data_IF_060834952538
#
_entry.id   IF_060834952538
#
_cell.length_a   1.000
_cell.length_b   1.000
_cell.length_c   1.000
_cell.angle_alpha   90.00
_cell.angle_beta   90.00
_cell.angle_gamma   90.00
#
_symmetry.space_group_name_H-M   'P 1'
#
loop_
_entity.id
_entity.type
_entity.pdbx_description
1 polymer ?
#
# COMPACT_ATOMS: atom_id res chain seq x y z
N UNK A 1 -3.71 18.85 17.20
CA UNK A 1 -5.03 18.12 16.32
C UNK A 1 -4.24 17.20 15.27
N UNK A 2 -4.08 16.14 15.17
CA UNK A 2 -3.52 15.31 14.59
C UNK A 2 -3.87 15.97 13.23
N UNK A 3 -2.60 16.08 12.28
CA UNK A 3 -3.13 16.09 10.81
C UNK A 3 -3.30 14.41 10.03
N UNK A 4 -3.72 14.05 8.73
CA UNK A 4 -4.05 13.05 8.89
C UNK A 4 -2.86 12.75 7.12
N UNK A 5 -2.43 14.11 7.20
CA UNK A 5 -1.26 13.97 5.91
C UNK A 5 -0.01 14.71 6.78
N UNK A 6 0.70 13.61 6.61
CA UNK A 6 2.49 14.53 7.21
C UNK A 6 3.52 14.16 5.83
N UNK A 7 4.26 14.55 5.35
CA UNK A 7 5.67 14.59 4.70
C UNK A 7 5.61 13.26 5.59
N UNK A 8 6.39 11.94 5.17
CA UNK A 8 6.96 11.21 5.68
C UNK A 8 7.82 10.30 4.54
N UNK A 9 9.26 9.97 5.24
CA UNK A 9 10.00 9.62 4.68
C UNK A 9 10.20 8.15 4.70
N UNK A 10 10.53 7.26 3.66
CA UNK A 10 9.96 5.98 3.92
C UNK A 10 10.91 4.94 5.07
N UNK A 11 11.88 5.30 4.69
CA UNK A 11 13.39 4.77 6.17
C UNK A 11 12.10 4.88 8.00
N UNK A 12 11.69 6.09 7.85
CA UNK A 12 10.69 6.52 8.75
C UNK A 12 10.01 5.56 9.16
N UNK A 13 9.60 4.78 8.20
CA UNK A 13 8.13 4.35 8.26
C UNK A 13 9.07 2.50 8.36
N UNK A 14 9.50 2.36 7.71
CA UNK A 14 10.65 0.97 7.64
C UNK A 14 11.22 0.70 8.75
N UNK A 15 11.73 1.33 9.18
CA UNK A 15 12.72 1.27 10.37
C UNK A 15 11.61 1.51 11.64
N UNK A 16 11.86 0.23 12.87
CA UNK A 16 11.67 0.92 14.10
C UNK A 16 13.04 1.17 14.90
N UNK A 17 12.91 2.22 15.58
CA UNK A 17 14.29 2.01 16.85
C UNK A 17 14.40 1.50 17.82
N UNK A 18 16.20 1.04 17.45
CA UNK A 18 16.19 -0.09 18.50
C UNK A 18 15.32 -1.58 17.93
N UNK A 19 14.88 -1.70 16.72
CA UNK A 19 14.51 -3.05 16.59
C UNK A 19 15.58 -3.33 14.81
N UNK A 20 15.75 -4.92 14.59
CA UNK A 20 16.09 -5.30 13.51
C UNK A 20 15.40 -6.40 12.89
N UNK A 21 15.36 -5.88 11.61
CA UNK A 21 15.02 -6.76 10.79
C UNK A 21 15.69 -8.23 10.56
N UNK A 22 14.13 -9.20 11.04
CA UNK A 22 14.23 -10.68 11.16
C UNK A 22 14.32 -11.17 9.35
N UNK A 23 12.80 -10.84 8.99
CA UNK A 23 12.89 -10.86 7.47
C UNK A 23 11.20 -10.11 6.88
N UNK A 24 11.54 -9.53 5.83
CA UNK A 24 10.41 -8.69 5.06
C UNK A 24 9.77 -9.23 3.62
N UNK A 25 8.61 -9.67 3.72
CA UNK A 25 8.08 -9.75 2.58
C UNK A 25 7.56 -7.99 2.01
N UNK A 26 7.68 -8.26 0.52
CA UNK A 26 7.24 -6.64 0.11
C UNK A 26 6.79 -7.31 -0.90
N UNK A 27 5.13 -6.27 -1.55
CA UNK A 27 4.70 -6.28 -2.83
C UNK A 27 5.11 -5.17 -4.09
N UNK A 28 5.05 -5.27 -4.94
CA UNK A 28 5.07 -4.31 -6.09
C UNK A 28 4.53 -4.61 -6.98
N UNK A 29 3.60 -3.76 -8.05
CA UNK A 29 3.13 -4.24 -9.53
C UNK A 29 4.73 -4.06 -10.73
N UNK A 30 5.11 -2.78 -10.73
CA UNK A 30 6.52 -2.93 -11.34
C UNK A 30 7.89 -2.45 -9.97
N UNK A 31 8.53 -3.35 -10.51
CA UNK A 31 10.40 -3.00 -10.17
C UNK A 31 10.92 -2.59 -10.78
N UNK A 32 12.02 -1.39 -10.50
CA UNK A 32 13.63 -1.29 -10.99
C UNK A 32 14.22 -1.89 -10.25
N UNK A 33 15.91 -2.11 -10.72
CA UNK A 33 16.89 -2.49 -9.69
C UNK A 33 16.94 -1.62 -8.76
N UNK A 34 17.72 -0.38 -9.34
CA UNK A 34 18.16 0.60 -8.37
C UNK A 34 17.50 0.77 -6.96
N UNK A 35 15.87 0.96 -7.44
CA UNK A 35 14.46 0.80 -6.14
C UNK A 35 14.98 -0.79 -5.39
N UNK A 36 15.34 -1.46 -5.65
CA UNK A 36 15.46 -3.00 -5.26
C UNK A 36 17.04 -3.24 -4.57
N UNK A 37 18.01 -2.11 -4.97
CA UNK A 37 19.45 -2.25 -4.27
C UNK A 37 18.89 -0.85 -2.53
N UNK A 38 18.27 -0.22 -3.07
CA UNK A 38 17.63 0.41 -1.61
C UNK A 38 17.12 -0.37 -0.27
N UNK A 39 16.03 -1.59 -0.79
CA UNK A 39 15.70 -1.94 -0.05
C UNK A 39 16.30 -2.53 1.47
N UNK A 40 17.10 -2.59 1.41
CA UNK A 40 18.53 -3.22 2.57
C UNK A 40 18.50 -1.61 3.02
N UNK A 41 19.15 -0.70 2.93
CA UNK A 41 19.06 0.62 3.48
C UNK A 41 17.60 0.92 4.01
N UNK A 42 16.31 0.77 3.30
CA UNK A 42 15.16 1.30 4.06
C UNK A 42 14.78 0.49 4.77
N UNK A 43 14.89 -1.02 5.08
CA UNK A 43 14.85 -2.00 6.08
C UNK A 43 16.37 -1.48 7.63
N UNK A 44 16.72 -1.08 7.07
CA UNK A 44 18.15 -0.63 8.06
C UNK A 44 18.84 -2.01 8.37
N UNK A 45 18.67 -2.82 7.23
CA UNK A 45 19.35 -4.48 7.27
C UNK A 45 21.01 -4.04 7.28
N UNK A 46 21.69 -2.39 6.27
CA UNK A 46 22.59 -2.19 6.50
C UNK A 46 23.51 -0.98 7.17
N UNK A 47 22.58 -0.27 8.36
CA UNK A 47 22.50 0.35 9.16
C UNK A 47 24.02 0.57 9.68
N UNK A 48 24.87 -0.41 9.72
CA UNK A 48 26.12 -0.76 10.11
C UNK A 48 27.56 -0.19 9.46
N UNK A 49 26.98 -0.30 8.45
CA UNK A 49 27.69 0.17 7.32
C UNK A 49 28.53 1.90 7.26
N UNK A 50 29.45 1.85 8.03
CA UNK A 50 30.22 3.00 7.92
C UNK A 50 30.95 3.41 6.42
N UNK A 51 31.14 5.15 6.50
CA UNK A 51 31.64 5.33 4.75
C UNK A 51 33.12 4.70 4.40
N UNK A 52 33.84 3.84 5.74
CA UNK A 52 34.99 3.33 5.17
C UNK A 52 34.52 1.82 4.38
N UNK A 53 33.69 0.81 5.34
CA UNK A 53 32.94 -0.05 4.55
C UNK A 53 32.26 0.24 3.12
N UNK A 54 31.72 1.17 2.85
CA UNK A 54 30.99 1.91 1.77
C UNK A 54 32.42 1.84 0.56
N UNK A 55 33.50 2.24 0.99
CA UNK A 55 34.83 2.10 0.12
C UNK A 55 35.53 1.28 -0.60
N UNK A 56 34.84 -0.42 0.04
CA UNK A 56 35.28 -1.30 0.29
C UNK A 56 34.25 -1.93 -0.59
N UNK A 57 34.53 -2.53 -2.05
CA UNK A 57 33.71 -2.99 -3.49
C UNK A 57 33.15 -4.40 -2.41
N UNK A 58 34.16 -4.91 -1.73
CA UNK A 58 34.08 -6.67 -1.74
C UNK A 58 32.84 -6.31 -0.15
N UNK A 59 33.55 -5.74 0.86
CA UNK A 59 32.39 -5.32 1.38
C UNK A 59 31.19 -4.78 1.43
N UNK A 60 30.86 -4.34 0.66
CA UNK A 60 29.53 -4.18 -0.21
C UNK A 60 28.86 -5.11 -0.72
N UNK A 61 29.80 -5.67 -1.64
CA UNK A 61 28.74 -6.49 -1.68
C UNK A 61 28.99 -8.24 -1.00
N UNK A 62 29.62 -8.49 0.16
CA UNK A 62 29.37 -9.72 0.86
C UNK A 62 27.79 -8.90 1.50
N UNK A 63 27.24 -7.57 2.69
CA UNK A 63 26.64 -7.12 2.63
C UNK A 63 24.98 -7.37 2.11
N UNK A 64 25.37 -6.85 0.64
CA UNK A 64 24.49 -6.89 -0.22
C UNK A 64 24.17 -8.00 -0.46
N UNK A 65 24.76 -8.95 -0.18
CA UNK A 65 24.96 -10.43 -0.47
C UNK A 65 24.09 -11.48 0.90
N UNK A 66 24.29 -10.35 2.00
CA UNK A 66 23.69 -10.62 3.14
C UNK A 66 22.64 -10.65 3.45
N UNK A 67 22.16 -9.19 3.33
CA UNK A 67 20.76 -8.68 3.14
C UNK A 67 19.43 -9.04 1.75
N UNK A 68 20.09 -10.01 0.58
CA UNK A 68 19.41 -10.27 -0.33
C UNK A 68 18.49 -11.39 0.47
N UNK A 69 19.01 -12.33 1.39
CA UNK A 69 18.21 -13.08 2.45
C UNK A 69 17.13 -12.71 3.33
N UNK A 70 17.56 -11.75 3.71
CA UNK A 70 16.46 -11.02 4.84
C UNK A 70 15.14 -10.25 4.32
N UNK A 71 14.66 -10.41 2.85
CA UNK A 71 13.60 -10.01 2.35
C UNK A 71 13.41 -10.67 0.84
N UNK A 72 12.04 -10.90 0.95
CA UNK A 72 11.65 -10.93 -0.63
C UNK A 72 10.63 -9.95 -1.40
N UNK A 73 10.88 -9.59 -2.60
CA UNK A 73 9.67 -8.80 -3.75
C UNK A 73 9.30 -9.25 -4.26
N UNK A 74 7.81 -9.18 -4.42
CA UNK A 74 6.91 -10.32 -5.28
C UNK A 74 6.68 -9.40 -6.47
N UNK A 75 6.59 -9.25 -7.80
CA UNK A 75 6.28 -8.33 -8.39
C UNK A 75 5.34 -9.08 -9.55
N UNK A 76 4.89 -8.58 -10.26
CA UNK A 76 4.35 -8.77 -11.37
C UNK A 76 5.01 -8.98 -12.88
N UNK A 77 5.21 -10.72 -13.42
CA UNK A 77 5.55 -11.10 -14.03
C UNK A 77 5.86 -9.98 -15.68
N UNK A 78 7.29 -9.97 -15.67
CA UNK A 78 7.89 -9.31 -16.72
C UNK A 78 7.43 -7.34 -16.83
N UNK A 79 7.57 -7.16 -15.46
CA UNK A 79 7.04 -5.93 -15.22
C UNK A 79 8.93 -5.07 -14.36
N UNK A 80 10.22 -5.72 -14.57
CA UNK A 80 11.00 -5.40 -14.06
C UNK A 80 11.70 -4.18 -15.09
N UNK A 81 12.36 -3.23 -14.43
CA UNK A 81 12.75 -2.39 -14.96
C UNK A 81 14.32 -2.36 -15.09
N UNK A 82 15.57 -3.03 -16.17
CA UNK A 82 16.79 -3.51 -16.19
C UNK A 82 17.37 -1.97 -16.54
N UNK A 83 18.32 -1.14 -15.50
CA UNK A 83 18.85 0.11 -16.09
C UNK A 83 19.77 -0.20 -17.20
N UNK A 84 20.08 0.85 -18.48
CA UNK A 84 20.90 0.29 -19.20
C UNK A 84 22.58 -0.01 -19.35
N UNK A 85 22.97 0.63 -18.17
CA UNK A 85 24.44 0.29 -17.35
C UNK A 85 24.26 -1.23 -16.66
N UNK A 86 24.24 -2.41 -17.15
CA UNK A 86 24.17 -3.45 -16.44
C UNK A 86 25.31 -3.75 -15.41
N UNK A 87 25.49 -3.77 -13.80
CA UNK A 87 25.93 -3.98 -12.88
C UNK A 87 25.92 -5.44 -12.54
N UNK A 88 26.86 -5.80 -12.13
CA UNK A 88 26.45 -7.64 -12.04
C UNK A 88 25.97 -7.66 -9.99
N UNK A 89 25.99 -6.24 -9.79
CA UNK A 89 25.50 -6.29 -7.99
C UNK A 89 24.07 -6.82 -8.13
N UNK A 90 23.42 -6.55 -9.31
CA UNK A 90 21.59 -6.85 -9.43
C UNK A 90 21.40 -8.19 -9.23
N UNK A 91 22.66 -9.46 -9.73
CA UNK A 91 22.38 -10.77 -9.71
C UNK A 91 22.44 -11.35 -8.18
N UNK A 92 23.05 -10.22 -7.07
CA UNK A 92 22.99 -10.47 -5.93
C UNK A 92 21.76 -10.15 -5.10
N UNK A 93 21.10 -10.00 -6.04
CA UNK A 93 19.75 -9.50 -5.68
C UNK A 93 18.92 -10.40 -6.18
N UNK A 94 18.96 -10.89 -7.23
CA UNK A 94 17.96 -12.07 -8.25
C UNK A 94 17.36 -12.74 -7.08
N UNK A 95 17.90 -13.52 -5.79
CA UNK A 95 16.82 -14.50 -5.19
C UNK A 95 15.88 -14.08 -3.98
N UNK A 96 15.91 -12.66 -4.22
CA UNK A 96 15.37 -11.81 -3.46
C UNK A 96 13.66 -11.86 -4.10
N UNK A 97 13.72 -11.91 -5.19
CA UNK A 97 13.31 -11.61 -6.59
C UNK A 97 12.07 -12.95 -6.66
N UNK A 98 10.40 -12.38 -6.78
CA UNK A 98 9.69 -13.46 -6.82
C UNK A 98 8.55 -12.66 -8.17
N UNK A 99 8.54 -13.09 -9.44
CA UNK A 99 7.75 -12.74 -10.73
C UNK A 99 6.44 -13.59 -10.57
N UNK A 100 5.50 -13.15 -10.21
CA UNK A 100 4.02 -13.64 -9.87
C UNK A 100 3.53 -13.73 -11.38
N UNK A 101 3.44 -14.59 -11.98
CA UNK A 101 2.42 -14.88 -13.18
C UNK A 101 1.57 -15.02 -13.09
N UNK A 102 0.14 -14.58 -13.44
CA UNK A 102 -1.00 -14.42 -13.35
C UNK A 102 -1.37 -15.54 -14.49
N UNK A 103 -2.76 -16.59 -14.55
CA UNK A 103 -3.44 -16.69 -16.09
C UNK A 103 -4.52 -15.34 -16.03
N UNK A 104 -4.54 -15.67 -17.67
CA UNK A 104 -5.81 -14.45 -17.96
C UNK A 104 -7.10 -14.71 -17.27
N UNK A 105 -8.17 -14.13 -17.58
CA UNK A 105 -9.48 -14.33 -16.59
C UNK A 105 -10.20 -13.73 -18.07
N UNK A 106 -10.91 -13.76 -18.74
CA UNK A 106 -11.97 -14.50 -19.33
C UNK A 106 -10.89 -13.44 -21.03
N UNK A 107 -11.24 -12.65 -21.48
CA UNK A 107 -10.19 -11.99 -22.33
C UNK A 107 -9.23 -11.03 -22.17
N UNK A 108 -8.80 -10.99 -20.92
CA UNK A 108 -8.37 -9.89 -20.30
C UNK A 108 -7.28 -10.05 -19.71
N UNK A 109 -6.11 -9.51 -19.94
CA UNK A 109 -4.82 -9.71 -18.43
C UNK A 109 -4.72 -9.85 -17.45
N UNK A 110 -4.12 -10.66 -16.07
CA UNK A 110 -4.52 -10.01 -14.81
C UNK A 110 -3.36 -9.59 -14.63
N UNK A 111 -3.55 -8.72 -13.56
CA UNK A 111 -2.08 -8.13 -13.40
C UNK A 111 -1.59 -8.01 -11.73
N UNK A 112 -1.24 -8.48 -11.00
CA UNK A 112 -0.43 -8.59 -10.14
C UNK A 112 0.19 -7.08 -9.18
N UNK A 113 -0.66 -6.53 -8.34
CA UNK A 113 -0.75 -5.14 -8.35
C UNK A 113 -0.42 -4.38 -6.39
N UNK A 114 -0.56 -5.85 -5.88
CA UNK A 114 -0.26 -5.38 -4.52
C UNK A 114 0.24 -4.67 -3.93
N UNK A 115 0.59 -3.66 -3.19
CA UNK A 115 1.36 -2.69 -2.68
C UNK A 115 1.29 -2.91 -1.41
N UNK A 116 1.91 -3.70 -0.66
CA UNK A 116 1.67 -4.19 1.12
C UNK A 116 3.21 -4.94 1.28
N UNK A 117 3.90 -4.36 2.07
CA UNK A 117 5.31 -4.83 2.94
C UNK A 117 4.74 -5.34 4.28
N UNK A 118 5.07 -6.23 4.36
CA UNK A 118 4.77 -7.21 6.12
C UNK A 118 6.28 -7.52 6.74
N UNK A 119 6.79 -6.70 7.59
CA UNK A 119 7.94 -6.84 7.79
C UNK A 119 8.29 -7.41 9.67
N UNK A 120 8.36 -8.74 9.52
CA UNK A 120 8.81 -9.16 11.09
C UNK A 120 10.56 -8.33 11.75
N UNK A 121 10.26 -7.53 12.74
CA UNK A 121 11.74 -7.29 13.21
C UNK A 121 11.47 -7.53 15.38
N UNK A 122 12.60 -7.59 15.60
CA UNK A 122 12.80 -7.94 17.03
C UNK A 122 14.23 -6.85 17.83
N UNK A 123 13.22 -6.59 18.69
CA UNK A 123 14.82 -5.37 19.36
C UNK A 123 15.35 -6.50 20.42
N UNK A 124 16.75 -6.93 20.00
CA UNK A 124 17.29 -7.50 21.19
C UNK A 124 17.73 -7.32 21.81
N UNK A 125 17.78 -6.19 22.69
CA UNK A 125 17.56 -5.86 23.82
C UNK A 125 16.69 -6.19 25.02
N UNK A 126 15.52 -5.41 24.65
CA UNK A 126 13.91 -5.95 25.51
C UNK A 126 13.91 -7.56 24.73
N UNK A 127 14.22 -8.03 23.64
CA UNK A 127 13.34 -9.20 23.43
C UNK A 127 12.45 -9.72 23.21
N UNK A 128 11.47 -8.26 22.29
CA UNK A 128 10.59 -7.64 22.19
C UNK A 128 10.61 -8.47 20.52
N UNK A 129 9.61 -9.15 20.12
CA UNK A 129 9.25 -9.06 18.22
C UNK A 129 7.95 -8.54 18.03
N UNK A 130 8.02 -7.57 17.29
CA UNK A 130 6.65 -7.09 16.35
C UNK A 130 6.71 -7.42 14.52
N UNK A 131 5.29 -7.52 14.46
CA UNK A 131 5.17 -7.78 12.98
C UNK A 131 4.62 -6.20 12.40
N UNK A 132 5.25 -5.45 11.67
CA UNK A 132 4.77 -3.98 10.66
C UNK A 132 4.36 -4.77 9.46
N UNK A 133 3.17 -3.71 9.12
CA UNK A 133 2.57 -3.93 7.97
C UNK A 133 2.16 -2.52 7.47
N UNK A 134 3.00 -2.71 5.88
CA UNK A 134 2.89 -1.21 5.72
C UNK A 134 2.40 -1.30 4.00
N UNK A 135 1.30 -0.46 4.42
CA UNK A 135 0.34 -0.75 2.75
C UNK A 135 0.29 0.89 2.43
N UNK A 136 1.09 0.32 0.91
CA UNK A 136 0.91 1.87 0.13
C UNK A 136 0.50 2.10 -1.31
N UNK A 137 1.15 2.94 -1.84
CA UNK A 137 -0.31 2.98 -3.29
C UNK A 137 0.62 3.41 -4.42
N UNK A 138 2.24 3.49 -4.32
CA UNK A 138 3.21 3.41 -5.31
C UNK A 138 4.01 1.91 -5.26
N UNK A 139 4.57 2.20 -6.49
CA UNK A 139 5.30 1.03 -7.11
C UNK A 139 6.71 1.19 -6.34
N UNK A 140 7.57 0.02 -6.30
CA UNK A 140 9.44 -0.02 -6.12
C UNK A 140 10.07 0.54 -7.20
N UNK A 141 9.98 1.62 -7.57
CA UNK A 141 10.21 2.21 -8.74
C UNK A 141 10.79 3.82 -7.79
N UNK A 142 11.89 4.45 -8.96
CA UNK A 142 12.60 5.36 -8.62
C UNK A 142 11.09 6.61 -9.86
N UNK A 143 10.39 6.92 -8.66
CA UNK A 143 9.32 8.21 -8.82
C UNK A 143 9.45 9.15 -8.40
N UNK A 144 9.06 10.09 -8.39
CA UNK A 144 8.41 11.61 -7.60
C UNK A 144 6.91 11.71 -7.87
N UNK A 145 6.18 10.63 -7.76
CA UNK A 145 4.72 10.78 -7.42
C UNK A 145 4.43 10.38 -6.53
N UNK A 146 2.91 11.26 -5.76
CA UNK A 146 2.44 11.70 -5.20
C UNK A 146 2.02 10.18 -4.34
N UNK A 147 2.26 9.99 -3.49
CA UNK A 147 1.96 8.57 -2.81
C UNK A 147 0.79 8.38 -1.19
N UNK A 148 0.40 7.68 -1.19
CA UNK A 148 0.21 7.46 0.81
C UNK A 148 0.69 6.18 0.87
N UNK A 149 1.01 6.60 2.35
CA UNK A 149 1.32 5.37 2.93
C UNK A 149 0.53 5.08 4.32
N UNK A 150 0.59 3.53 4.61
CA UNK A 150 0.00 3.42 6.15
C UNK A 150 0.74 2.60 6.83
N UNK A 151 1.06 2.71 8.02
CA UNK A 151 1.87 1.72 8.84
C UNK A 151 0.45 1.49 9.87
N UNK A 152 0.61 -0.31 9.95
CA UNK A 152 0.57 -1.06 11.45
C UNK A 152 1.57 -1.63 12.19
N UNK A 153 1.34 -1.49 13.22
CA UNK A 153 2.43 -2.18 14.08
C UNK A 153 1.76 -3.33 15.05
N UNK A 154 2.20 -4.63 15.39
CA UNK A 154 1.33 -5.58 16.33
C UNK A 154 2.60 -6.19 16.92
N UNK A 155 2.25 -5.81 18.17
CA UNK A 155 3.11 -7.06 18.70
C UNK A 155 3.20 -8.39 18.90
N UNK A 156 4.38 -9.31 18.76
CA UNK A 156 3.85 -10.86 19.33
C UNK A 156 3.87 -10.96 20.87
N UNK A 157 2.69 -11.54 20.95
CA UNK A 157 2.89 -11.73 22.28
C UNK A 157 3.11 -13.30 23.03
N UNK A 158 3.27 -13.33 24.31
CA UNK A 158 3.69 -14.69 24.58
C UNK A 158 2.50 -15.45 24.82
N UNK A 159 1.42 -15.72 24.39
CA UNK A 159 0.24 -16.19 24.29
C UNK A 159 -0.13 -15.91 22.59
N UNK A 160 -1.05 -17.17 22.35
CA UNK A 160 -1.58 -16.99 21.41
C UNK A 160 -3.15 -15.91 21.62
N UNK A 161 -3.14 -14.80 20.70
CA UNK A 161 -3.94 -14.31 20.14
C UNK A 161 -5.64 -14.60 20.31
N UNK A 162 -6.77 -13.36 20.71
CA UNK A 162 -8.13 -14.04 20.91
C UNK A 162 -8.20 -14.61 19.32
N UNK A 163 -9.37 -15.54 19.53
CA UNK A 163 -9.96 -16.09 18.47
C UNK A 163 -10.92 -15.13 16.95
N UNK A 164 -11.04 -14.12 17.88
CA UNK A 164 -11.58 -12.89 16.96
C UNK A 164 -10.27 -11.81 16.60
N UNK A 165 -9.06 -11.59 17.03
CA UNK A 165 -8.43 -11.19 16.26
C UNK A 165 -7.51 -11.94 15.35
N UNK A 166 -7.68 -13.07 15.70
CA UNK A 166 -6.91 -14.26 14.79
C UNK A 166 -7.67 -13.97 13.21
N UNK A 167 -9.17 -14.07 13.73
CA UNK A 167 -10.14 -14.07 12.64
C UNK A 167 -10.09 -12.66 11.48
N UNK A 168 -9.85 -11.80 12.46
CA UNK A 168 -9.91 -10.35 11.95
C UNK A 168 -8.25 -10.10 11.05
N UNK A 169 -7.46 -11.13 11.43
CA UNK A 169 -6.13 -10.93 10.71
C UNK A 169 -6.13 -12.15 9.66
N UNK A 170 -6.65 -12.70 9.38
CA UNK A 170 -6.93 -13.87 8.88
C UNK A 170 -6.91 -13.65 7.03
N UNK A 171 -7.51 -12.55 6.37
CA UNK A 171 -7.28 -11.68 5.00
C UNK A 171 -5.85 -11.57 4.71
N UNK A 172 -4.66 -11.60 5.98
CA UNK A 172 -3.94 -10.73 5.80
C UNK A 172 -2.93 -11.76 5.63
N UNK A 173 -3.00 -13.05 6.54
CA UNK A 173 -2.35 -14.56 6.47
C UNK A 173 -2.97 -15.11 5.57
N UNK A 174 -4.17 -15.18 5.00
CA UNK A 174 -4.51 -15.98 3.70
C UNK A 174 -3.59 -15.49 2.05
N UNK A 175 -3.05 -13.93 2.58
CA UNK A 175 -2.60 -13.07 1.50
C UNK A 175 -0.94 -13.73 1.20
N UNK A 176 -0.67 -13.74 2.29
CA UNK A 176 0.89 -14.28 3.01
C UNK A 176 1.09 -15.67 2.50
N UNK A 177 0.11 -16.84 2.94
CA UNK A 177 0.04 -17.77 2.27
C UNK A 177 -0.19 -18.03 0.95
N UNK A 178 -0.91 -17.06 0.01
CA UNK A 178 -1.30 -17.28 -1.07
C UNK A 178 0.27 -16.99 -1.80
N UNK A 179 1.00 -16.07 -1.13
CA UNK A 179 2.17 -15.64 -2.25
C UNK A 179 3.69 -16.64 -1.50
N UNK A 180 3.41 -17.79 -0.41
CA UNK A 180 4.15 -18.16 0.40
C UNK A 180 4.23 -19.97 -0.99
N UNK A 181 2.87 -19.57 -1.30
CA UNK A 181 2.86 -20.88 -2.34
C UNK A 181 3.25 -20.82 -3.76
N UNK A 182 3.94 -19.57 -4.07
CA UNK A 182 4.31 -19.13 -5.47
C UNK A 182 5.58 -18.55 -5.16
N UNK A 183 6.43 -19.44 -4.12
CA UNK A 183 7.52 -18.43 -3.99
C UNK A 183 8.35 -20.15 -3.22
N UNK A 184 9.93 -20.12 -3.73
CA UNK A 184 10.92 -21.00 -3.57
C UNK A 184 10.80 -21.07 -1.88
N UNK A 185 11.06 -22.91 -1.50
CA UNK A 185 10.79 -23.36 -0.41
C UNK A 185 11.45 -22.62 0.68
N UNK A 186 12.89 -21.79 0.08
CA UNK A 186 13.29 -20.72 1.31
C UNK A 186 12.53 -19.58 1.88
N UNK A 187 11.84 -18.89 0.68
CA UNK A 187 11.00 -17.81 0.94
C UNK A 187 9.90 -18.46 1.48
N UNK A 188 9.36 -19.12 0.94
CA UNK A 188 8.22 -19.84 1.93
C UNK A 188 8.11 -20.44 3.11
N UNK A 189 9.36 -20.83 3.70
CA UNK A 189 9.50 -21.05 5.35
C UNK A 189 9.76 -19.69 5.72
N UNK A 190 10.32 -18.87 5.49
CA UNK A 190 10.25 -17.58 6.14
C UNK A 190 8.42 -16.24 6.15
N UNK A 191 8.11 -16.69 5.22
CA UNK A 191 6.76 -16.07 4.96
C UNK A 191 5.89 -17.09 5.88
N UNK A 192 5.88 -17.89 6.10
CA UNK A 192 5.08 -18.87 6.65
C UNK A 192 5.42 -19.13 8.40
N UNK A 193 6.51 -18.46 8.51
CA UNK A 193 6.74 -18.28 10.10
C UNK A 193 6.35 -17.31 10.09
N UNK A 194 5.97 -15.73 9.54
CA UNK A 194 5.43 -14.87 10.15
C UNK A 194 3.94 -14.91 9.89
N UNK A 195 3.61 -16.00 9.37
CA UNK A 195 2.14 -16.14 9.43
C UNK A 195 1.76 -16.67 10.79
N UNK A 196 2.83 -17.13 11.53
CA UNK A 196 2.44 -18.18 12.41
C UNK A 196 2.53 -17.60 13.83
N UNK A 197 3.75 -16.41 14.10
CA UNK A 197 3.89 -14.98 14.41
C UNK A 197 2.95 -14.05 14.69
N UNK A 198 2.07 -14.30 13.99
CA UNK A 198 0.54 -13.41 12.99
C UNK A 198 -0.76 -14.15 14.74
N UNK A 199 -0.54 -15.19 14.31
CA UNK A 199 -1.35 -15.76 15.51
C UNK A 199 -1.03 -15.10 16.83
N UNK A 200 -0.18 -14.73 17.31
CA UNK A 200 0.34 -14.53 18.58
C UNK A 200 0.14 -12.73 18.29
N UNK A 201 -0.54 -11.75 17.79
CA UNK A 201 -0.34 -10.54 17.29
C UNK A 201 -2.42 -10.13 17.98
N UNK A 202 -2.14 -9.65 19.15
CA UNK A 202 -3.66 -9.44 19.35
C UNK A 202 -4.53 -8.30 18.60
N UNK A 203 -3.52 -6.70 18.58
CA UNK A 203 -4.19 -5.96 17.86
C UNK A 203 -2.87 -5.75 16.99
N UNK A 204 -3.19 -4.94 15.54
CA UNK A 204 -2.23 -3.91 15.51
C UNK A 204 -2.94 -2.29 15.60
N UNK A 205 -1.46 -1.50 15.90
CA UNK A 205 -1.92 -0.18 16.55
C UNK A 205 -1.52 0.95 15.21
N UNK A 206 -2.40 1.62 15.07
CA UNK A 206 -2.14 2.64 14.00
C UNK A 206 -1.39 3.92 14.78
N UNK A 207 0.27 4.23 14.81
CA UNK A 207 0.80 4.88 15.62
C UNK A 207 0.60 6.70 15.00
N UNK A 208 0.19 7.33 15.91
CA UNK A 208 -0.28 8.54 15.77
C UNK A 208 -1.35 9.23 15.04
N UNK A 209 -2.31 7.65 14.77
CA UNK A 209 -3.30 8.10 14.27
C UNK A 209 -4.47 8.34 14.67
N UNK A 210 -5.45 8.97 14.29
CA UNK A 210 -7.04 9.02 14.18
C UNK A 210 -7.92 7.77 14.17
N UNK A 211 -7.48 6.56 13.51
CA UNK A 211 -8.17 5.62 13.51
C UNK A 211 -8.54 4.86 14.87
N UNK A 212 -9.82 3.89 14.80
CA UNK A 212 -10.02 3.01 16.03
C UNK A 212 -10.30 1.66 15.21
N UNK A 213 -10.07 1.56 13.80
CA UNK A 213 -10.49 0.24 13.68
C UNK A 213 -9.92 0.17 12.44
N UNK A 214 -9.27 -1.47 11.87
CA UNK A 214 -8.69 -1.37 10.89
C UNK A 214 -9.60 -3.06 10.03
N UNK A 215 -9.01 -2.73 8.63
CA UNK A 215 -9.51 -4.49 8.61
C UNK A 215 -8.55 -4.71 6.57
N UNK A 216 -8.38 -5.25 6.55
CA UNK A 216 -7.54 -6.06 5.26
C UNK A 216 -8.26 -6.74 4.37
N UNK A 217 -8.32 -5.83 3.13
CA UNK A 217 -8.67 -6.66 1.60
C UNK A 217 -7.71 -6.81 0.75
N UNK A 218 -7.55 -8.04 0.58
CA UNK A 218 -7.00 -8.82 -0.37
C UNK A 218 -7.77 -8.74 -0.80
N UNK A 219 -7.61 -8.97 -2.72
CA UNK A 219 -8.83 -9.18 -3.28
C UNK A 219 -7.50 -9.96 -5.07
N UNK A 220 -8.78 -10.45 -5.38
CA UNK A 220 -7.98 -11.79 -6.86
C UNK A 220 -7.30 -12.76 -6.15
N UNK A 221 -7.86 -13.31 -5.12
CA UNK A 221 -7.09 -14.49 -4.46
C UNK A 221 -8.44 -15.32 -4.20
N UNK A 222 -8.32 -16.65 -3.98
CA UNK A 222 -9.23 -17.35 -3.61
C UNK A 222 -9.89 -17.25 -2.28
N UNK A 223 -11.39 -17.26 -2.51
CA UNK A 223 -11.59 -16.61 -1.15
C UNK A 223 -12.17 -15.18 -1.05
N UNK A 224 -11.34 -13.95 -1.91
CA UNK A 224 -11.71 -12.87 -2.11
C UNK A 224 -11.63 -12.13 -2.97
N UNK A 225 -13.13 -11.34 -3.40
CA UNK A 225 -13.13 -11.15 -4.87
C UNK A 225 -13.56 -9.76 -4.14
N UNK A 226 -12.99 -8.99 -5.17
CA UNK A 226 -13.45 -7.98 -5.78
C UNK A 226 -13.89 -6.20 -4.71
N UNK A 227 -15.11 -5.42 -5.16
CA UNK A 227 -15.50 -4.60 -4.79
C UNK A 227 -16.63 -4.87 -3.61
N UNK A 228 -16.83 -6.13 -3.61
CA UNK A 228 -18.32 -6.40 -2.89
C UNK A 228 -17.73 -6.79 -1.80
N UNK A 229 -16.16 -7.04 -1.92
CA UNK A 229 -15.79 -7.50 -0.14
C UNK A 229 -15.32 -6.14 0.56
N UNK A 230 -14.93 -5.08 -0.41
CA UNK A 230 -14.34 -4.12 0.42
C UNK A 230 -15.57 -2.72 0.20
N UNK A 231 -15.85 -2.30 -0.85
CA UNK A 231 -17.08 -1.70 -1.60
C UNK A 231 -18.62 -2.07 -1.40
N UNK A 232 -19.01 -2.52 -0.90
CA UNK A 232 -20.19 -3.49 -0.72
C UNK A 232 -21.35 -2.32 -1.18
N UNK A 233 -22.17 -2.67 -1.93
CA UNK A 233 -23.41 -1.77 -2.29
C UNK A 233 -24.08 -1.08 -1.09
N UNK A 234 -24.09 -1.85 0.15
CA UNK A 234 -25.07 -1.56 1.60
C UNK A 234 -23.76 -0.29 1.94
N UNK A 235 -22.52 -0.48 1.77
CA UNK A 235 -22.06 0.67 2.23
C UNK A 235 -21.84 1.67 1.50
N UNK A 236 -21.63 1.77 0.37
CA UNK A 236 -22.31 2.83 -0.82
C UNK A 236 -23.64 3.25 -0.55
N UNK A 237 -24.26 2.48 -0.13
CA UNK A 237 -25.85 3.00 -0.82
C UNK A 237 -26.27 4.14 0.60
N UNK A 238 -25.33 3.54 1.85
CA UNK A 238 -25.64 4.06 2.49
C UNK A 238 -24.70 6.03 2.98
N UNK A 239 -23.92 5.75 1.72
CA UNK A 239 -22.89 7.09 1.93
C UNK A 239 -23.49 8.49 1.76
N UNK A 240 -23.27 9.11 2.53
CA UNK A 240 -23.38 10.78 2.36
C UNK A 240 -22.85 11.32 2.30
N UNK A 241 -21.56 11.18 2.40
CA UNK A 241 -20.61 11.97 1.36
C UNK A 241 -19.40 11.12 1.24
N UNK A 242 -18.44 11.37 0.12
CA UNK A 242 -18.09 10.84 -0.59
C UNK A 242 -16.48 11.74 -1.85
N UNK A 243 -15.14 11.13 -1.30
CA UNK A 243 -13.82 11.27 -1.91
C UNK A 243 -13.32 9.96 -2.82
N UNK A 244 -13.27 10.37 -4.08
CA UNK A 244 -12.55 9.13 -4.62
C UNK A 244 -11.08 9.69 -5.02
N UNK A 245 -10.02 9.06 -4.60
CA UNK A 245 -8.57 9.64 -5.47
C UNK A 245 -8.21 8.48 -6.47
N UNK A 246 -8.24 8.27 -7.71
CA UNK A 246 -7.79 7.39 -8.57
C UNK A 246 -6.99 7.39 -9.71
N UNK A 247 -5.53 7.96 -10.21
CA UNK A 247 -4.87 8.25 -10.88
C UNK A 247 -5.86 7.18 -12.35
N UNK A 248 -6.17 6.24 -11.95
CA UNK A 248 -6.93 5.76 -13.73
C UNK A 248 -8.21 5.20 -13.22
N UNK A 249 -9.08 5.66 -13.82
CA UNK A 249 -10.46 5.31 -13.36
C UNK A 249 -11.19 4.65 -14.87
N UNK A 250 -12.38 4.30 -14.52
CA UNK A 250 -13.17 3.90 -15.60
C UNK A 250 -15.09 4.64 -15.33
N UNK A 251 -16.02 4.59 -16.20
CA UNK A 251 -16.84 5.18 -16.27
C UNK A 251 -18.14 4.42 -15.94
N UNK A 252 -17.65 3.09 -16.16
CA UNK A 252 -18.38 1.86 -15.39
C UNK A 252 -18.20 1.72 -13.66
N UNK A 253 -17.25 1.34 -13.38
CA UNK A 253 -16.49 1.38 -11.94
C UNK A 253 -17.51 2.99 -10.87
N UNK A 254 -16.75 3.97 -11.82
CA UNK A 254 -17.55 5.42 -10.74
C UNK A 254 -18.55 5.43 -11.15
N UNK A 255 -19.16 4.71 -11.97
CA UNK A 255 -20.81 4.78 -12.25
C UNK A 255 -21.59 4.31 -11.15
N UNK A 256 -20.95 2.81 -11.28
CA UNK A 256 -21.23 2.36 -9.85
C UNK A 256 -21.28 2.68 -8.00
N UNK A 257 -20.03 3.28 -7.97
CA UNK A 257 -19.93 4.03 -7.24
C UNK A 257 -20.42 5.36 -6.71
N UNK A 258 -20.78 5.99 -8.04
CA UNK A 258 -21.40 7.80 -7.85
C UNK A 258 -23.30 6.86 -8.00
N UNK A 259 -23.72 6.24 -8.50
CA UNK A 259 -25.16 5.62 -8.51
C UNK A 259 -25.96 5.06 -7.25
N UNK A 260 -24.94 4.16 -6.51
CA UNK A 260 -25.03 3.64 -5.48
C UNK A 260 -25.83 5.12 -3.92
N UNK A 261 -25.06 6.29 -4.22
CA UNK A 261 -25.60 7.34 -3.39
C UNK A 261 -25.99 8.50 -4.25
N UNK A 262 -26.92 8.65 -5.18
CA UNK A 262 -26.73 9.78 -5.98
C UNK A 262 -26.87 11.19 -5.32
N UNK A 263 -27.69 11.34 -4.09
CA UNK A 263 -27.61 12.65 -3.31
C UNK A 263 -26.82 13.18 -2.74
N UNK A 264 -25.62 12.41 -2.65
CA UNK A 264 -24.42 12.65 -1.55
C UNK A 264 -23.68 13.35 -2.39
N UNK A 265 -23.14 14.31 -1.74
CA UNK A 265 -21.95 15.08 -2.69
C UNK A 265 -20.46 14.42 -2.68
N UNK A 266 -20.17 14.09 -3.71
CA UNK A 266 -18.81 13.49 -4.39
C UNK A 266 -18.11 14.18 -5.08
N UNK A 267 -16.53 13.88 -4.52
CA UNK A 267 -15.49 14.41 -5.27
C UNK A 267 -14.86 13.66 -5.85
N UNK A 268 -14.04 13.96 -7.04
CA UNK A 268 -13.20 12.90 -7.53
C UNK A 268 -11.37 13.50 -7.77
N UNK A 269 -11.08 13.19 -7.43
CA UNK A 269 -9.32 13.52 -7.55
C UNK A 269 -8.50 12.40 -8.55
N UNK A 270 -8.35 12.57 -10.00
CA UNK A 270 -7.61 12.02 -11.30
C UNK A 270 -7.01 13.03 -11.93
N UNK A 271 -6.06 11.78 -12.76
CA UNK A 271 -5.01 12.36 -14.24
C UNK A 271 -5.92 13.05 -15.15
N UNK A 272 -5.53 14.59 -15.61
CA UNK A 272 -6.50 15.19 -16.65
C UNK A 272 -6.48 13.98 -17.74
N UNK A 273 -5.95 13.51 -18.27
CA UNK A 273 -5.78 12.60 -19.19
C UNK A 273 -7.43 11.28 -19.00
N UNK A 274 -7.67 10.89 -17.64
CA UNK A 274 -8.74 10.65 -17.47
C UNK A 274 -10.28 10.78 -17.55
N UNK A 275 -10.34 12.37 -17.18
CA UNK A 275 -11.38 12.67 -17.36
C UNK A 275 -12.07 12.88 -18.89
N UNK A 276 -13.21 12.61 -18.67
CA UNK A 276 -14.41 12.99 -19.61
C UNK A 276 -15.80 13.62 -18.92
N UNK A 277 -16.62 14.18 -19.94
CA UNK A 277 -17.43 14.64 -20.00
C UNK A 277 -18.80 13.65 -18.93
N UNK A 278 -18.66 12.36 -19.51
CA UNK A 278 -19.68 11.27 -18.33
C UNK A 278 -19.06 11.64 -16.98
N UNK A 279 -17.77 11.24 -17.02
CA UNK A 279 -17.21 11.10 -15.78
C UNK A 279 -17.54 12.68 -14.72
N UNK A 280 -17.08 13.61 -15.85
CA UNK A 280 -17.60 14.77 -14.88
C UNK A 280 -18.83 15.09 -14.46
N UNK A 281 -19.96 14.55 -14.80
CA UNK A 281 -21.64 14.03 -14.73
C UNK A 281 -21.97 13.13 -13.21
N UNK A 282 -21.00 12.75 -13.03
CA UNK A 282 -21.41 11.34 -11.87
C UNK A 282 -20.88 12.37 -10.70
N UNK A 283 -19.65 13.14 -10.44
CA UNK A 283 -19.43 13.94 -9.76
C UNK A 283 -19.50 15.20 -9.08
N UNK A 284 -20.72 15.68 -8.78
CA UNK A 284 -21.68 16.43 -8.31
C UNK A 284 -21.04 17.71 -7.43
N UNK A 285 -19.92 17.13 -6.73
CA UNK A 285 -18.77 17.87 -5.38
C UNK A 285 -17.65 18.67 -6.29
N UNK A 286 -17.57 17.88 -7.52
CA UNK A 286 -15.95 18.76 -8.77
C UNK A 286 -15.09 17.18 -8.99
N UNK A 287 -15.08 17.59 -9.88
CA UNK A 287 -13.67 16.67 -10.39
C UNK A 287 -12.22 17.75 -10.24
N UNK A 288 -11.13 17.00 -10.05
CA UNK A 288 -10.05 18.08 -9.16
C UNK A 288 -9.03 17.05 -10.08
N UNK A 289 -7.89 17.77 -10.63
CA UNK A 289 -6.79 16.74 -11.54
C UNK A 289 -5.57 17.89 -10.51
N UNK A 290 -4.20 17.00 -10.24
CA UNK A 290 -2.97 17.81 -9.88
C UNK A 290 -3.01 18.77 -10.28
N UNK A 291 -2.35 20.01 -10.27
CA UNK A 291 -1.50 21.00 -10.40
C UNK A 291 -0.38 20.65 -11.27
N UNK A 292 0.18 20.41 -12.30
CA UNK A 292 1.56 20.69 -12.67
C UNK A 292 2.02 21.87 -11.99
N UNK A 293 2.90 21.45 -11.00
CA UNK A 293 4.07 22.49 -10.50
C UNK A 293 5.53 22.66 -11.40
N UNK A 294 4.83 23.63 -12.53
CA UNK A 294 6.09 24.09 -12.94
C UNK A 294 6.82 25.24 -12.10
N UNK A 295 8.29 24.27 -11.70
CA UNK A 295 8.96 24.59 -11.07
C UNK A 295 10.26 25.83 -11.97
N UNK A 296 9.56 27.11 -11.76
CA UNK A 296 10.63 27.87 -11.91
C UNK A 296 12.31 27.91 -12.28
N UNK A 297 12.96 26.94 -11.96
CA UNK A 297 14.18 26.51 -11.36
C UNK A 297 14.90 25.34 -12.69
N UNK A 298 15.70 25.80 -13.50
CA UNK A 298 16.49 25.22 -14.12
C UNK A 298 16.60 23.63 -13.43
N UNK A 299 16.66 22.72 -14.76
CA UNK A 299 16.39 21.65 -14.55
C UNK A 299 15.34 20.22 -14.88
N UNK A 300 15.11 20.24 -16.10
CA UNK A 300 13.97 19.14 -16.15
C UNK A 300 12.99 19.00 -15.52
N UNK A 301 11.57 19.71 -16.23
CA UNK A 301 10.26 19.48 -15.94
C UNK A 301 10.15 18.12 -15.01
N UNK A 302 9.93 18.47 -13.53
CA UNK A 302 9.67 16.68 -12.81
C UNK A 302 8.23 17.40 -12.83
N UNK A 303 7.35 16.28 -13.46
CA UNK A 303 6.16 16.25 -13.48
C UNK A 303 5.56 15.48 -12.12
N UNK A 304 5.06 15.89 -11.09
CA UNK A 304 4.89 15.02 -10.19
C UNK A 304 3.35 14.68 -10.34
N UNK A 305 2.96 13.00 -10.62
CA UNK A 305 2.11 12.51 -10.85
C UNK A 305 0.93 11.78 -9.63
N UNK A 306 -0.03 11.20 -10.23
CA UNK A 306 -1.36 11.11 -9.09
C UNK A 306 -1.02 9.88 -9.21
N UNK A 307 -0.23 9.33 -7.75
CA UNK A 307 -0.66 7.88 -7.69
C UNK A 307 -1.32 6.98 -6.25
N UNK A 308 -2.25 8.11 -5.99
CA UNK A 308 -2.74 7.67 -4.70
C UNK A 308 -3.87 7.03 -5.14
N UNK A 309 -4.37 5.97 -4.53
CA UNK A 309 -5.76 5.48 -4.40
C UNK A 309 -6.49 5.38 -3.06
N UNK A 310 -7.32 6.24 -2.78
CA UNK A 310 -8.06 6.50 -1.60
C UNK A 310 -9.09 6.65 -1.59
N UNK A 311 -10.62 5.99 -1.11
CA UNK A 311 -11.61 6.13 -1.01
C UNK A 311 -12.33 6.55 0.15
N UNK A 312 -12.50 7.98 0.52
CA UNK A 312 -13.44 8.25 1.56
C UNK A 312 -14.88 8.17 1.62
N UNK A 313 -15.60 7.61 2.65
CA UNK A 313 -16.58 7.54 2.52
C UNK A 313 -17.07 8.21 4.14
N UNK A 314 -18.44 8.56 4.03
CA UNK A 314 -19.02 9.11 5.32
C UNK A 314 -20.14 7.88 5.50
N UNK A 315 -20.82 7.63 6.06
CA UNK A 315 -22.05 6.64 6.75
C UNK A 315 -22.06 6.92 8.02
N UNK A 316 -23.69 6.79 7.79
CA UNK A 316 -24.25 6.00 9.17
C UNK A 316 -24.52 4.79 9.37
N UNK A 317 -24.03 4.44 10.86
CA UNK A 317 -24.17 2.86 11.33
C UNK A 317 -25.18 2.83 12.33
N UNK A 318 -26.81 2.81 12.38
CA UNK A 318 -27.46 3.26 13.14
C UNK A 318 -27.77 4.61 13.48
N UNK A 319 -27.39 5.12 14.84
CA UNK A 319 -27.64 6.74 15.25
C UNK A 319 -26.34 6.82 15.06
N UNK A 320 -25.06 6.34 14.66
CA UNK A 320 -24.06 7.34 14.95
C UNK A 320 -23.74 6.71 13.33
N UNK A 321 -22.34 8.00 13.23
CA UNK A 321 -21.77 8.39 11.69
C UNK A 321 -20.02 7.81 12.16
N UNK A 322 -19.82 7.20 10.93
CA UNK A 322 -18.26 7.05 10.97
C UNK A 322 -17.66 7.50 9.49
N UNK A 323 -16.30 7.30 9.49
CA UNK A 323 -15.68 7.90 7.97
C UNK A 323 -15.13 6.61 7.93
N UNK A 324 -15.22 5.89 6.77
CA UNK A 324 -14.60 4.44 6.28
C UNK A 324 -13.29 5.21 5.31
N UNK A 325 -12.10 4.88 5.35
CA UNK A 325 -10.90 5.09 4.26
C UNK A 325 -10.48 4.08 4.33
N UNK A 326 -10.50 3.70 2.60
CA UNK A 326 -9.76 2.99 1.92
C UNK A 326 -8.78 3.21 1.61
N UNK A 327 -7.32 2.36 1.40
CA UNK A 327 -6.08 3.30 1.03
C UNK A 327 -5.57 1.86 0.43
N UNK A 328 -4.64 1.75 -0.45
CA UNK A 328 -3.69 1.04 -1.33
C UNK A 328 -3.71 0.90 -3.10
N UNK A 329 -3.72 0.07 -3.33
CA UNK A 329 -3.00 -0.85 -4.81
C UNK A 329 -4.01 -0.32 -5.64
N UNK A 330 -5.51 -0.57 -5.20
CA UNK A 330 -6.61 -0.55 -6.09
C UNK A 330 -7.16 0.82 -6.59
N UNK A 331 -7.01 1.11 -8.62
CA UNK A 331 -7.37 2.04 -9.10
C UNK A 331 -8.72 1.69 -9.11
N UNK A 332 -10.02 2.77 -9.67
CA UNK A 332 -11.21 2.97 -9.69
C UNK A 332 -11.49 2.55 -10.98
N UNK A 333 -11.27 1.18 -11.21
CA UNK A 333 -11.27 0.89 -12.45
C UNK A 333 -11.83 -1.00 -12.62
N UNK A 334 -12.79 -1.30 -13.61
CA UNK A 334 -13.22 -2.77 -13.26
C UNK A 334 -11.55 -3.88 -13.35
N UNK A 335 -11.04 -3.40 -13.51
CA UNK A 335 -9.99 -4.51 -13.76
C UNK A 335 -9.02 -4.34 -12.42
N UNK A 336 -9.24 -3.05 -11.83
CA UNK A 336 -8.78 -3.21 -10.13
C UNK A 336 -9.59 -3.82 -9.24
N UNK A 337 -11.06 -3.38 -9.42
CA UNK A 337 -12.08 -4.22 -8.62
C UNK A 337 -12.09 -5.37 -9.06
N UNK A 338 -12.37 -6.24 -10.52
CA UNK A 338 -12.53 -7.16 -10.63
C UNK A 338 -11.70 -8.45 -11.08
N UNK A 339 -10.32 -8.05 -11.67
CA UNK A 339 -9.41 -8.97 -12.04
C UNK A 339 -8.10 -9.14 -11.61
N UNK A 340 -7.58 -8.11 -11.30
CA UNK A 340 -6.38 -7.87 -10.72
C UNK A 340 -5.84 -8.44 -9.52
N UNK A 341 -5.32 -8.89 -8.95
CA UNK A 341 -4.45 -9.03 -7.32
C UNK A 341 -4.40 -8.08 -6.86
N UNK A 342 -4.95 -6.99 -5.98
CA UNK A 342 -4.89 -5.92 -5.31
C UNK A 342 -5.06 -5.81 -3.75
N UNK A 343 -4.49 -5.28 -3.44
CA UNK A 343 -4.67 -5.08 -1.24
C UNK A 343 -4.90 -3.69 -1.37
N UNK A 344 -6.31 -3.76 -0.53
CA UNK A 344 -6.66 -2.63 0.08
C UNK A 344 -6.33 -2.54 2.09
N UNK A 345 -5.97 -1.57 2.15
CA UNK A 345 -6.55 -0.86 3.93
C UNK A 345 -7.87 -0.82 4.42
N UNK A 346 -8.63 -0.68 4.85
CA UNK A 346 -9.47 0.37 5.40
C UNK A 346 -9.56 0.35 6.66
N UNK A 347 -9.49 1.80 6.73
CA UNK A 347 -9.44 2.33 8.33
C UNK A 347 -11.29 2.87 8.79
N UNK A 348 -11.42 2.90 10.28
CA UNK A 348 -12.62 3.26 10.13
C UNK A 348 -12.24 4.31 11.32
N UNK A 349 -12.73 5.30 11.60
CA UNK A 349 -12.94 6.72 12.62
C UNK A 349 -14.11 7.50 12.40
N UNK A 350 -14.02 7.72 13.83
CA UNK A 350 -15.35 8.83 14.61
C UNK A 350 -14.86 10.30 13.29
N UNK A 351 -16.14 11.02 13.00
CA UNK A 351 -16.45 12.20 12.27
C UNK A 351 -15.87 13.24 12.78
N UNK A 352 -15.47 13.35 14.01
CA UNK A 352 -15.27 14.63 15.41
C UNK A 352 -13.65 14.76 15.12
N UNK A 353 -12.89 13.72 14.62
CA UNK A 353 -11.37 13.53 14.52
C UNK A 353 -11.10 14.42 13.01
N UNK A 354 -11.73 13.99 12.00
CA UNK A 354 -11.88 14.84 10.43
C UNK A 354 -13.62 14.66 9.69
N UNK A 355 -13.97 15.62 9.37
CA UNK A 355 -14.80 16.07 8.41
C UNK A 355 -14.45 15.73 7.31
N UNK A 356 -15.37 15.60 6.14
CA UNK A 356 -15.29 15.34 4.88
C UNK A 356 -14.88 16.91 4.03
N UNK A 357 -15.37 17.74 5.01
CA UNK A 357 -14.46 19.43 4.13
C UNK A 357 -13.29 19.80 4.69
N UNK A 358 -13.15 18.94 5.94
CA UNK A 358 -11.73 19.37 6.43
C UNK A 358 -10.99 18.04 5.34
N UNK A 359 -11.14 17.16 5.11
CA UNK A 359 -10.42 15.99 4.32
C UNK A 359 -10.27 16.37 3.15
N UNK A 360 -11.33 16.84 2.23
CA UNK A 360 -11.38 17.25 0.87
C UNK A 360 -10.45 18.86 0.89
N UNK A 361 -10.74 19.49 1.92
CA UNK A 361 -9.75 21.14 1.86
C UNK A 361 -8.04 20.67 2.29
N UNK A 362 -7.72 19.60 2.80
CA UNK A 362 -6.51 19.32 3.12
C UNK A 362 -6.00 18.94 1.54
N UNK A 363 -7.07 18.17 0.69
CA UNK A 363 -6.25 17.66 -0.60
C UNK A 363 -6.53 18.82 -1.50
N UNK A 364 -7.71 19.53 -1.50
CA UNK A 364 -7.76 20.67 -2.68
C UNK A 364 -7.34 22.05 -1.85
N UNK A 365 -6.18 22.48 -2.26
CA UNK A 365 -6.12 23.90 -2.42
C UNK A 365 -6.61 24.76 -3.63
N UNK A 366 -7.59 25.88 -3.86
CA UNK A 366 -8.44 26.48 -4.47
C UNK A 366 -7.01 27.57 -4.52
N UNK A 367 -6.13 27.34 -4.95
CA UNK A 367 -5.46 28.39 -5.44
C UNK A 367 -5.30 29.74 -5.06
N UNK A 368 -6.14 29.90 -4.00
CA UNK A 368 -5.56 31.34 -3.54
C UNK A 368 -5.05 32.19 -2.65
N UNK A 369 -3.92 31.48 -2.51
CA UNK A 369 -2.47 31.60 -1.98
C UNK A 369 -1.42 32.09 -2.79
#
# INVERSE_FOLDING_TARGET
MDNLWNDIVYTDVMQSEGYVVDYAMLTTYSLDMPSLLSVPFMLGVMSDMTEATMRSPHLVLEAVNKSAGKFSVFCNAGCIAVPQVNSKIYTLMERSVVQVALPPKGNGFVNFHPKVWVIKETNPDMKESQIKVVVLSRNLTCSNDLDVVCELVGDIGTKPATKKSRKKHKPLADFMEWLAERSTSKIRKQIRSIIKDLDYVERFALIGSPFDAYDFFPMGIDGYDGMEQCLDADMLDHATEMVVISPFVDQKTLGKIAHCSPKAPKTLITRHASVTNEILSLFNDGVYVPKEVLTDKVEKDVVVDLHEKVYFIHRYEGNQSYNHLYLGSTNATQNGFGRNVEFLLHLRFAPYKTSYDRFRGELIHDGKD
#
